data_IF_271597377075
#
_entry.id   IF_271597377075
#
_cell.length_a   1.000
_cell.length_b   1.000
_cell.length_c   1.000
_cell.angle_alpha   90.00
_cell.angle_beta   90.00
_cell.angle_gamma   90.00
#
_symmetry.space_group_name_H-M   'P 1'
#
loop_
_entity.id
_entity.type
_entity.pdbx_description
1 polymer ?
#
# COMPACT_ATOMS: atom_id res chain seq x y z
N UNK A 1 -6.55 18.92 26.15
CA UNK A 1 -7.23 18.44 26.07
C UNK A 1 -7.69 18.37 25.44
N UNK A 2 -7.93 17.84 25.22
CA UNK A 2 -8.53 17.79 24.57
C UNK A 2 -8.43 17.71 24.33
N UNK A 3 -8.71 17.54 23.88
CA UNK A 3 -9.25 17.53 23.64
C UNK A 3 -9.41 17.07 22.45
N UNK A 4 -8.98 16.89 22.54
CA UNK A 4 -8.55 16.57 22.27
C UNK A 4 -9.57 15.96 21.29
N UNK A 5 -9.43 15.77 21.53
CA UNK A 5 -9.73 15.32 21.00
C UNK A 5 -10.27 15.27 20.20
N UNK A 6 -10.94 15.63 20.91
CA UNK A 6 -11.97 15.65 19.87
C UNK A 6 -11.66 15.37 18.58
N UNK A 7 -11.15 15.70 18.01
CA UNK A 7 -11.07 15.33 17.17
C UNK A 7 -11.33 14.08 16.41
N UNK A 8 -10.39 13.88 16.82
CA UNK A 8 -10.80 13.48 16.50
C UNK A 8 -11.55 12.72 16.44
N UNK A 9 -12.57 12.89 16.22
CA UNK A 9 -13.13 11.83 16.64
C UNK A 9 -13.11 11.67 15.22
N UNK A 10 -13.72 12.67 15.30
CA UNK A 10 -13.59 12.47 13.45
C UNK A 10 -13.10 11.75 13.12
N UNK A 11 -11.83 11.71 13.03
CA UNK A 11 -11.15 10.73 12.69
C UNK A 11 -11.78 9.33 12.65
N UNK A 12 -12.41 9.02 13.55
CA UNK A 12 -12.76 8.00 13.39
C UNK A 12 -13.78 7.66 12.35
N UNK A 13 -14.42 8.21 11.68
CA UNK A 13 -15.01 7.71 10.92
C UNK A 13 -13.79 7.71 9.76
N UNK A 14 -13.13 8.41 9.55
CA UNK A 14 -12.20 8.16 8.71
C UNK A 14 -11.71 6.88 8.51
N UNK A 15 -11.31 6.58 8.18
CA UNK A 15 -10.18 5.97 7.58
C UNK A 15 -8.99 6.56 8.06
N UNK A 16 -8.93 7.17 9.11
CA UNK A 16 -8.02 7.41 10.01
C UNK A 16 -6.72 6.81 9.17
N UNK A 17 -7.08 6.26 8.28
CA UNK A 17 -5.75 5.39 7.81
C UNK A 17 -4.65 6.48 6.87
N UNK A 18 -4.74 7.68 6.97
CA UNK A 18 -4.07 8.24 5.74
C UNK A 18 -2.47 8.51 6.58
N UNK A 19 -1.55 7.96 6.68
CA UNK A 19 -0.36 7.80 7.30
C UNK A 19 0.56 7.90 6.05
N UNK A 20 1.54 8.86 5.82
CA UNK A 20 2.49 9.62 5.53
C UNK A 20 3.30 8.45 5.49
N UNK A 21 4.20 8.17 4.25
CA UNK A 21 5.27 7.21 4.30
C UNK A 21 6.21 7.59 3.63
N UNK A 22 7.49 7.59 4.13
CA UNK A 22 8.76 8.00 3.20
C UNK A 22 9.19 6.58 2.36
N UNK A 23 9.50 7.58 1.16
CA UNK A 23 10.02 6.90 -0.02
C UNK A 23 11.44 7.20 -0.63
N UNK A 24 12.14 6.55 -1.27
CA UNK A 24 13.46 7.03 -1.59
C UNK A 24 13.32 8.34 -2.50
N UNK A 25 12.39 8.51 -3.53
CA UNK A 25 12.39 9.69 -4.43
C UNK A 25 11.90 10.90 -3.54
N UNK A 26 11.67 10.97 -2.00
CA UNK A 26 11.28 11.87 -1.46
C UNK A 26 9.70 12.32 -1.88
N UNK A 27 9.04 11.76 -2.82
CA UNK A 27 7.64 12.47 -3.65
C UNK A 27 6.73 11.49 -1.76
N UNK A 28 5.52 12.58 -1.92
CA UNK A 28 4.35 12.35 -0.58
C UNK A 28 3.93 11.37 -1.37
N UNK A 29 3.55 10.37 -0.10
CA UNK A 29 3.18 9.28 -0.13
C UNK A 29 2.39 8.77 0.93
N UNK A 30 0.92 8.30 0.94
CA UNK A 30 0.53 8.39 2.24
C UNK A 30 -0.07 6.49 1.99
N UNK A 31 0.24 5.73 3.12
CA UNK A 31 -0.53 4.74 2.91
C UNK A 31 -2.75 4.74 3.05
N UNK A 32 -3.21 4.48 2.80
CA UNK A 32 -4.45 4.59 2.33
C UNK A 32 -5.23 3.31 3.63
N UNK A 33 -5.25 2.15 2.70
CA UNK A 33 -5.60 0.69 3.93
C UNK A 33 -4.55 -0.13 3.11
N UNK A 34 -5.51 -1.44 3.30
CA UNK A 34 -4.87 -3.19 3.48
C UNK A 34 -5.93 -4.10 3.31
N UNK A 35 -6.05 -4.78 2.66
CA UNK A 35 -7.05 -5.93 2.16
C UNK A 35 -5.90 -7.40 1.83
N UNK A 36 -6.60 -8.03 3.25
CA UNK A 36 -5.98 -9.69 3.01
C UNK A 36 -7.00 -10.59 2.13
N UNK A 37 -6.16 -11.81 1.19
CA UNK A 37 -6.87 -12.03 -0.25
C UNK A 37 -6.35 -13.42 0.14
N UNK A 38 -7.08 -14.23 0.40
CA UNK A 38 -6.84 -15.61 0.60
C UNK A 38 -6.37 -16.81 -0.53
N UNK A 39 -7.77 -16.31 -1.79
CA UNK A 39 -7.57 -16.97 -2.40
C UNK A 39 -6.88 -16.92 -3.98
N UNK A 40 -5.71 -16.25 -3.71
CA UNK A 40 -4.81 -15.96 -4.85
C UNK A 40 -4.18 -16.95 -5.53
N UNK A 41 -3.63 -17.38 -6.25
CA UNK A 41 -2.88 -18.79 -6.72
C UNK A 41 -1.67 -18.80 -5.91
N UNK A 42 -1.09 -17.50 -5.85
CA UNK A 42 0.03 -17.39 -4.69
C UNK A 42 -0.08 -17.80 -3.19
N UNK A 43 -1.44 -18.34 -3.17
CA UNK A 43 -1.48 -18.28 -1.61
C UNK A 43 -2.47 -17.51 -0.69
N UNK A 44 -1.62 -16.88 0.33
CA UNK A 44 -2.01 -16.09 0.76
C UNK A 44 -1.19 -14.16 0.61
N UNK A 45 -2.53 -13.29 0.07
CA UNK A 45 -1.96 -12.18 -0.45
C UNK A 45 -2.11 -10.88 0.37
N UNK A 46 -1.68 -10.16 0.82
CA UNK A 46 -2.20 -8.68 1.21
C UNK A 46 -1.52 -7.94 0.44
N UNK A 47 -2.58 -7.01 0.18
CA UNK A 47 -2.65 -5.77 -0.80
C UNK A 47 -2.78 -4.33 0.39
N UNK A 48 -1.59 -3.54 -0.10
CA UNK A 48 -1.45 -2.30 0.44
C UNK A 48 -1.90 -1.22 -0.50
N UNK A 49 -2.61 -0.40 0.26
CA UNK A 49 -3.38 0.76 -1.19
C UNK A 49 -2.74 2.17 -0.72
N UNK A 50 -2.38 2.50 -1.55
CA UNK A 50 -1.35 3.93 -1.20
C UNK A 50 -1.29 4.81 -2.43
N UNK A 51 -1.35 6.29 -1.64
CA UNK A 51 -2.07 7.36 -2.57
C UNK A 51 -0.93 8.22 -2.73
N UNK A 52 -0.50 8.36 -4.56
CA UNK A 52 1.04 9.46 -4.70
C UNK A 52 0.28 10.41 -5.59
N UNK A 53 -0.29 11.59 -5.33
CA UNK A 53 -1.08 12.32 -6.05
C UNK A 53 -0.32 12.84 -7.64
N UNK A 54 1.27 12.85 -7.91
CA UNK A 54 1.66 13.23 -8.93
C UNK A 54 2.25 12.16 -9.88
N UNK A 55 1.49 10.84 -9.39
CA UNK A 55 1.68 10.10 -10.10
C UNK A 55 1.69 9.99 -11.68
N UNK A 56 2.21 9.16 -12.74
CA UNK A 56 2.09 9.08 -13.66
C UNK A 56 2.34 7.79 -14.14
N UNK A 57 1.83 7.63 -15.50
CA UNK A 57 1.45 6.06 -16.30
C UNK A 57 3.29 5.61 -16.27
N UNK A 58 3.89 6.63 -16.47
CA UNK A 58 5.66 5.95 -17.04
C UNK A 58 6.37 6.63 -15.83
N UNK A 59 5.89 6.37 -14.77
CA UNK A 59 6.83 6.44 -13.63
C UNK A 59 7.89 6.02 -13.56
N UNK A 60 9.12 5.61 -14.12
CA UNK A 60 10.19 5.01 -13.08
C UNK A 60 10.51 5.12 -11.91
N UNK A 61 10.47 6.65 -11.51
CA UNK A 61 10.65 6.70 -9.89
C UNK A 61 9.64 6.08 -9.21
N UNK A 62 8.50 6.15 -9.51
CA UNK A 62 7.56 5.31 -8.90
C UNK A 62 7.79 3.60 -8.51
N UNK A 63 8.28 2.91 -9.75
CA UNK A 63 8.36 1.79 -9.42
C UNK A 63 9.77 1.51 -8.39
N UNK A 64 10.60 2.13 -8.27
CA UNK A 64 11.70 2.27 -6.86
C UNK A 64 11.21 2.41 -6.24
N UNK A 65 10.46 2.94 -6.04
CA UNK A 65 9.26 3.76 -4.22
C UNK A 65 8.89 2.42 -3.80
N UNK A 66 7.91 1.57 -5.01
CA UNK A 66 6.76 0.43 -4.57
C UNK A 66 7.56 -0.62 -3.95
N UNK A 67 9.12 -0.64 -4.63
CA UNK A 67 9.74 -1.87 -3.92
C UNK A 67 10.32 -1.46 -2.41
N UNK A 68 10.38 0.16 -2.33
CA UNK A 68 10.76 0.45 -0.92
C UNK A 68 9.49 0.49 -0.24
N UNK A 69 8.63 0.71 -0.80
CA UNK A 69 7.02 -0.14 0.44
C UNK A 69 7.04 -0.96 0.35
N UNK A 70 6.96 -1.96 0.09
CA UNK A 70 7.24 -3.29 0.20
C UNK A 70 8.07 -3.90 1.29
N UNK A 71 9.41 -3.36 1.08
CA UNK A 71 10.42 -3.62 1.83
C UNK A 71 10.66 -2.99 3.50
N UNK A 72 10.26 -1.66 3.70
CA UNK A 72 10.40 -0.72 4.53
C UNK A 72 8.88 -0.57 5.39
N UNK A 73 7.74 -0.96 4.32
CA UNK A 73 6.60 -0.56 5.08
C UNK A 73 5.69 -1.83 5.03
N UNK A 74 5.92 -2.54 4.63
CA UNK A 74 4.90 -3.85 4.04
C UNK A 74 5.61 -5.05 4.84
N UNK A 75 6.98 -5.52 4.92
CA UNK A 75 7.53 -6.34 5.55
C UNK A 75 7.66 -6.29 7.28
N UNK A 76 7.48 -4.75 7.94
CA UNK A 76 7.63 -4.56 8.89
C UNK A 76 5.99 -4.69 9.87
N UNK A 77 4.96 -4.91 8.84
CA UNK A 77 4.17 -4.26 9.25
C UNK A 77 2.47 -5.94 9.14
N UNK A 78 3.80 -7.13 8.78
CA UNK A 78 3.43 -8.10 8.72
C UNK A 78 2.55 -8.62 10.59
N UNK A 79 1.72 -9.24 10.53
CA UNK A 79 1.39 -9.73 12.14
C UNK A 79 2.73 -11.37 12.52
N UNK A 80 2.73 -10.99 13.75
CA UNK A 80 3.83 -11.95 13.61
C UNK A 80 3.26 -13.73 14.19
N UNK A 81 1.57 -13.47 14.34
CA UNK A 81 1.12 -14.54 14.65
C UNK A 81 0.10 -15.06 13.43
N UNK A 82 -0.34 -15.97 13.19
CA UNK A 82 -1.56 -16.34 12.34
C UNK A 82 -1.03 -16.72 11.19
N UNK A 83 -1.41 -17.16 9.78
CA UNK A 83 -0.91 -17.54 9.10
C UNK A 83 0.03 -16.25 7.90
N UNK A 84 1.00 -16.43 7.17
CA UNK A 84 2.09 -15.66 6.74
C UNK A 84 1.67 -14.89 5.64
N UNK A 85 1.26 -14.10 4.78
CA UNK A 85 1.13 -14.00 3.20
C UNK A 85 2.12 -14.50 2.65
N UNK A 86 2.15 -15.09 1.37
CA UNK A 86 3.38 -15.62 0.46
C UNK A 86 3.72 -14.50 -0.85
N UNK A 87 2.25 -13.39 -0.90
CA UNK A 87 2.68 -12.41 -1.98
C UNK A 87 1.96 -10.96 -1.29
N UNK A 88 2.61 -9.83 -1.35
CA UNK A 88 2.76 -8.65 -0.57
C UNK A 88 2.17 -7.91 -2.43
N UNK A 89 0.98 -7.51 -2.22
CA UNK A 89 0.69 -6.53 -3.72
C UNK A 89 0.92 -4.68 -2.70
N UNK A 90 1.34 -4.39 -3.93
CA UNK A 90 0.81 -2.85 -3.72
C UNK A 90 0.82 -2.10 -5.35
N UNK A 91 -0.07 -1.12 -4.24
CA UNK A 91 -1.09 -0.44 -5.34
C UNK A 91 -0.58 0.67 -4.76
N UNK A 92 -0.33 1.96 -5.84
CA UNK A 92 0.12 3.18 -6.03
C UNK A 92 -1.24 3.97 -6.63
N UNK A 93 -1.58 4.73 -6.21
CA UNK A 93 -3.28 5.82 -7.60
C UNK A 93 -2.96 6.69 -7.42
N UNK A 94 -3.10 7.68 -8.16
CA UNK A 94 -2.95 9.36 -7.61
C UNK A 94 -4.06 10.09 -7.22
N UNK A 95 -5.27 9.23 -7.00
CA UNK A 95 -6.33 9.43 -6.28
C UNK A 95 -6.88 8.01 -5.28
N UNK A 96 -7.77 8.07 -4.30
CA UNK A 96 -8.22 7.19 -3.70
C UNK A 96 -9.08 5.90 -4.79
N UNK A 97 -9.18 4.76 -5.05
CA UNK A 97 -9.80 3.94 -5.98
C UNK A 97 -10.11 2.52 -4.77
N UNK A 98 -11.21 2.36 -5.18
CA UNK A 98 -11.85 1.15 -4.25
C UNK A 98 -11.86 0.22 -5.16
N UNK A 99 -11.20 -1.20 -4.00
CA UNK A 99 -10.91 -1.71 -4.91
C UNK A 99 -12.02 -2.80 -5.75
N UNK A 100 -11.63 -3.19 -6.77
CA UNK A 100 -12.42 -4.08 -7.38
C UNK A 100 -13.51 -2.85 -8.48
N UNK A 101 -13.22 -1.49 -7.99
CA UNK A 101 -14.09 -0.89 -9.24
C UNK A 101 -12.94 -0.68 -10.22
N UNK A 102 -13.45 0.11 -11.52
CA UNK A 102 -12.82 0.87 -11.94
C UNK A 102 -12.58 2.44 -12.32
N UNK A 103 -11.80 2.83 -11.97
CA UNK A 103 -11.93 4.46 -12.37
C UNK A 103 -11.15 5.03 -13.85
N UNK A 104 -11.55 5.14 -14.49
CA UNK A 104 -11.15 5.19 -16.33
C UNK A 104 -9.79 6.69 -15.74
N UNK A 105 -10.37 7.21 -14.53
CA UNK A 105 -9.36 9.29 -15.13
C UNK A 105 -8.16 8.51 -13.74
N UNK A 106 -8.26 7.75 -12.97
CA UNK A 106 -6.70 7.46 -12.03
C UNK A 106 -5.82 6.56 -12.68
N UNK A 107 -4.67 7.23 -12.58
CA UNK A 107 -3.16 6.41 -12.77
C UNK A 107 -2.83 5.78 -11.52
N UNK A 108 -2.98 4.69 -11.61
CA UNK A 108 -2.72 3.86 -11.00
C UNK A 108 -1.49 2.12 -11.43
N UNK A 109 -0.69 1.79 -10.48
CA UNK A 109 0.11 1.38 -10.77
C UNK A 109 0.60 -0.02 -9.81
N UNK A 110 0.44 -1.15 -10.09
CA UNK A 110 -0.04 -2.52 -9.11
C UNK A 110 1.32 -3.36 -9.82
N UNK A 111 2.24 -3.59 -8.65
CA UNK A 111 3.16 -4.62 -8.33
C UNK A 111 3.15 -5.49 -7.57
N UNK A 112 3.24 -7.04 -7.62
CA UNK A 112 3.16 -7.94 -6.76
C UNK A 112 4.72 -8.35 -6.14
N UNK A 113 5.28 -8.79 -5.37
CA UNK A 113 6.11 -9.55 -4.52
C UNK A 113 6.03 -10.37 -3.79
N UNK A 114 7.04 -11.12 -4.31
CA UNK A 114 7.83 -12.53 -3.49
C UNK A 114 8.43 -12.30 -1.95
N UNK A 115 8.19 -12.61 -0.70
CA UNK A 115 8.75 -12.31 0.27
C UNK A 115 9.70 -13.09 0.56
N UNK A 116 11.43 -12.69 0.43
CA UNK A 116 12.37 -13.50 1.04
C UNK A 116 13.07 -12.84 1.95
N UNK A 117 12.72 -13.71 2.85
CA UNK A 117 13.71 -12.76 4.13
C UNK A 117 12.84 -11.61 4.65
N UNK A 118 13.75 -10.67 4.41
CA UNK A 118 13.42 -9.09 4.88
C UNK A 118 13.67 -8.59 3.72
N UNK A 119 13.36 -9.09 2.05
CA UNK A 119 13.16 -8.51 1.01
C UNK A 119 12.24 -8.95 0.60
N UNK A 120 11.85 -7.94 -1.06
CA UNK A 120 10.79 -7.95 -1.65
C UNK A 120 11.17 -8.44 -3.17
N UNK A 121 10.77 -9.37 -3.80
CA UNK A 121 11.13 -9.43 -5.34
C UNK A 121 9.97 -9.54 -5.84
N UNK A 122 10.26 -8.80 -6.98
CA UNK A 122 9.25 -8.34 -7.36
C UNK A 122 8.84 -9.79 -8.51
N UNK A 123 7.60 -9.98 -8.45
CA UNK A 123 7.10 -11.23 -9.40
C UNK A 123 5.92 -10.52 -10.86
N UNK A 124 6.26 -11.13 -11.86
CA UNK A 124 5.51 -11.09 -12.98
C UNK A 124 4.16 -11.83 -12.84
N UNK A 125 3.20 -10.87 -13.21
CA UNK A 125 1.49 -11.35 -13.05
C UNK A 125 1.14 -12.32 -14.76
#
# INVERSE_FOLDING_TARGET
>A
MAVIGAGQVAAADMPASRVAVAVPSGRHVEWLTSQTDASGPEGLTIRHFFLMRDLTEDDDTAMGDMLALCESFALPHLSAVGPQPQQIVISLADRPVVFGTSDPEATQLIAGYAISGERCEEEMF
#
